data_IF_423967740860
#
_entry.id   IF_423967740860
#
_cell.length_a   1.000
_cell.length_b   1.000
_cell.length_c   1.000
_cell.angle_alpha   90.00
_cell.angle_beta   90.00
_cell.angle_gamma   90.00
#
_symmetry.space_group_name_H-M   'P 1'
#
loop_
_entity.id
_entity.type
_entity.pdbx_description
1 polymer ?
#
# COMPACT_ATOMS: atom_id res chain seq x y z
N UNK A 1 -0.09 6.95 -30.88
CA UNK A 1 1.24 8.05 -29.95
C UNK A 1 1.09 7.42 -28.40
N UNK A 2 2.10 7.21 -28.22
CA UNK A 2 2.56 6.33 -26.76
C UNK A 2 2.52 7.35 -25.89
N UNK A 3 1.43 7.84 -25.23
CA UNK A 3 1.94 9.19 -24.18
C UNK A 3 3.07 8.67 -23.04
N UNK A 4 4.23 9.49 -23.23
CA UNK A 4 5.59 9.20 -22.22
C UNK A 4 4.63 9.99 -20.81
N UNK A 5 5.04 9.48 -19.95
CA UNK A 5 4.86 9.98 -18.45
C UNK A 5 5.89 10.96 -18.10
N UNK A 6 5.39 12.27 -17.80
CA UNK A 6 6.87 12.80 -17.42
C UNK A 6 7.07 12.68 -16.13
N UNK A 7 8.66 12.58 -16.22
CA UNK A 7 9.35 12.41 -14.85
C UNK A 7 8.53 13.44 -13.49
N UNK A 8 8.05 14.50 -14.12
CA UNK A 8 7.13 15.28 -13.05
C UNK A 8 6.08 15.08 -12.59
N UNK A 9 4.91 14.85 -13.60
CA UNK A 9 4.27 13.43 -13.49
C UNK A 9 4.11 12.49 -12.68
N UNK A 10 5.09 11.83 -13.11
CA UNK A 10 5.30 10.29 -12.27
C UNK A 10 5.68 10.67 -10.33
N UNK A 11 6.36 11.82 -10.35
CA UNK A 11 7.09 12.21 -8.85
C UNK A 11 5.45 12.78 -8.42
N UNK A 12 5.07 13.48 -8.83
CA UNK A 12 3.70 13.54 -8.74
C UNK A 12 2.45 13.19 -8.49
N UNK A 13 2.48 11.81 -9.08
CA UNK A 13 1.16 10.71 -8.72
C UNK A 13 1.80 9.97 -7.60
N UNK A 14 3.36 9.63 -7.37
CA UNK A 14 4.18 9.11 -5.95
C UNK A 14 3.66 9.43 -4.94
N UNK A 15 3.72 11.21 -5.36
CA UNK A 15 3.74 11.79 -3.79
C UNK A 15 2.06 11.34 -3.23
N UNK A 16 1.40 11.92 -4.06
CA UNK A 16 -0.03 11.92 -3.96
C UNK A 16 -0.43 10.40 -3.40
N UNK A 17 -0.42 9.15 -3.93
CA UNK A 17 -0.63 7.84 -4.12
C UNK A 17 0.17 7.61 -2.43
N UNK A 18 1.01 8.12 -2.38
CA UNK A 18 1.67 7.88 -1.08
C UNK A 18 0.95 8.44 0.02
N UNK A 19 0.51 9.67 -0.06
CA UNK A 19 -0.18 10.40 0.63
C UNK A 19 -1.23 9.64 1.62
N UNK A 20 -2.14 8.90 0.46
CA UNK A 20 -3.35 8.67 0.59
C UNK A 20 -3.20 7.48 1.41
N UNK A 21 -2.38 6.81 1.64
CA UNK A 21 -1.82 5.75 2.66
C UNK A 21 -1.26 6.09 4.11
N UNK A 22 -1.24 7.64 4.32
CA UNK A 22 -0.99 7.75 5.53
C UNK A 22 -1.83 7.93 6.98
N UNK A 23 -3.38 8.31 6.40
CA UNK A 23 -4.32 7.55 7.36
C UNK A 23 -4.27 6.45 8.01
N UNK A 24 -4.27 5.30 6.42
CA UNK A 24 -3.91 3.89 7.17
C UNK A 24 -2.92 3.27 8.01
N UNK A 25 -1.61 4.03 7.62
CA UNK A 25 -0.83 3.78 8.21
C UNK A 25 -0.78 4.43 9.80
N UNK A 26 -0.97 5.78 9.93
CA UNK A 26 -1.28 6.31 11.41
C UNK A 26 -2.34 5.09 11.90
N UNK A 27 -2.77 5.01 11.58
CA UNK A 27 -4.32 3.95 12.29
C UNK A 27 -3.66 2.86 12.71
N UNK A 28 -2.72 1.85 11.82
CA UNK A 28 -2.53 0.65 12.17
C UNK A 28 -1.27 0.67 13.13
N UNK A 29 -0.30 1.70 13.02
CA UNK A 29 0.32 2.01 14.24
C UNK A 29 0.15 2.45 15.79
N UNK A 30 -1.40 3.26 15.86
CA UNK A 30 -2.37 3.80 16.25
C UNK A 30 -2.62 2.45 17.79
N UNK A 31 -3.10 1.81 16.33
CA UNK A 31 -3.75 0.15 16.53
C UNK A 31 -2.79 -0.51 17.22
N UNK A 32 -1.49 -0.68 17.09
CA UNK A 32 0.00 -1.60 17.60
C UNK A 32 0.12 -1.06 18.68
N UNK A 33 0.14 0.32 18.91
CA UNK A 33 0.10 0.41 20.49
C UNK A 33 -0.62 0.58 21.38
N UNK A 34 -1.82 -0.32 21.00
CA UNK A 34 -3.09 -0.34 22.26
C UNK A 34 -4.24 0.57 21.76
N UNK A 35 -4.01 1.66 20.73
CA UNK A 35 -5.07 1.88 20.34
C UNK A 35 -6.48 1.69 19.44
N UNK A 36 -7.80 2.29 20.06
CA UNK A 36 -9.08 1.55 20.07
C UNK A 36 -9.72 2.16 18.52
N UNK A 37 -9.07 3.42 18.36
CA UNK A 37 -9.94 4.45 17.68
C UNK A 37 -10.48 3.82 16.28
N UNK A 38 -11.80 3.45 16.07
CA UNK A 38 -12.45 3.07 14.78
C UNK A 38 -12.38 1.27 14.96
N UNK A 39 -12.25 0.77 15.95
CA UNK A 39 -12.16 -0.64 16.20
C UNK A 39 -13.71 -0.59 17.10
N UNK A 40 -14.85 -1.55 16.81
CA UNK A 40 -15.80 -1.68 17.54
C UNK A 40 -15.80 -2.09 18.91
N UNK A 41 -16.39 -2.17 19.80
CA UNK A 41 -16.09 -2.41 21.42
C UNK A 41 -16.26 -4.29 21.42
N UNK A 42 -15.01 -4.06 22.60
CA UNK A 42 -14.81 -5.73 22.64
C UNK A 42 -14.20 -6.42 21.64
N UNK A 43 -14.12 -5.85 20.28
CA UNK A 43 -12.97 -6.43 19.11
C UNK A 43 -11.66 -6.34 19.73
N UNK A 44 -11.45 -7.67 19.07
CA UNK A 44 -9.44 -7.86 19.55
C UNK A 44 -9.15 -8.16 18.50
N UNK A 45 -7.49 -7.25 17.95
CA UNK A 45 -7.47 -6.95 16.60
C UNK A 45 -6.16 -8.37 16.40
N UNK A 46 -5.71 -8.40 18.00
CA UNK A 46 -4.50 -9.98 17.63
C UNK A 46 -5.36 -11.36 17.89
N UNK A 47 -6.36 -11.33 18.92
CA UNK A 47 -7.44 -12.20 18.74
C UNK A 47 -8.17 -12.97 17.26
N UNK A 48 -8.17 -11.99 16.69
CA UNK A 48 -8.87 -11.95 14.96
C UNK A 48 -7.72 -12.50 14.25
N UNK A 49 -6.61 -11.99 14.55
CA UNK A 49 -5.28 -12.73 13.54
C UNK A 49 -5.05 -14.17 14.05
N UNK A 50 -5.22 -14.39 15.44
CA UNK A 50 -5.10 -15.85 15.59
C UNK A 50 -6.00 -16.90 14.71
N UNK A 51 -7.37 -16.24 15.46
CA UNK A 51 -8.41 -16.89 14.59
C UNK A 51 -8.41 -16.96 13.41
N UNK A 52 -7.88 -16.63 12.32
CA UNK A 52 -7.36 -16.16 10.85
C UNK A 52 -6.00 -16.91 10.56
N UNK A 53 -5.73 -17.81 11.43
CA UNK A 53 -4.59 -18.39 11.21
C UNK A 53 -3.21 -18.16 11.06
N UNK A 54 -3.24 -16.52 11.56
CA UNK A 54 -2.12 -15.44 11.04
C UNK A 54 -0.73 -16.40 11.92
N UNK A 55 0.31 -16.86 10.94
CA UNK A 55 1.53 -17.33 12.03
C UNK A 55 1.77 -16.62 13.40
N UNK A 56 2.79 -17.06 14.30
CA UNK A 56 2.96 -16.78 15.54
C UNK A 56 4.38 -15.65 15.44
N UNK A 57 4.67 -15.50 14.52
CA UNK A 57 5.48 -14.59 14.44
C UNK A 57 4.73 -12.84 14.36
N UNK A 58 3.88 -13.14 13.45
CA UNK A 58 3.03 -11.95 13.22
C UNK A 58 2.22 -11.38 14.00
N UNK A 59 1.81 -12.56 14.37
CA UNK A 59 1.03 -12.49 16.52
C UNK A 59 1.67 -11.93 17.56
N UNK A 60 3.17 -12.50 17.12
CA UNK A 60 4.13 -12.02 18.15
C UNK A 60 4.68 -10.17 18.29
N UNK A 61 4.79 -9.90 16.61
CA UNK A 61 5.47 -8.52 16.13
C UNK A 61 4.27 -7.59 16.56
N UNK A 62 2.11 -8.27 16.20
CA UNK A 62 1.69 -7.10 16.63
C UNK A 62 1.22 -6.98 18.05
N UNK A 63 2.23 -7.84 18.70
CA UNK A 63 2.37 -7.59 20.62
C UNK A 63 2.72 -7.08 20.73
N UNK A 64 4.01 -6.55 20.15
CA UNK A 64 5.12 -5.73 20.40
C UNK A 64 4.97 -4.25 19.65
N UNK A 65 3.95 -4.34 19.51
CA UNK A 65 3.44 -2.57 18.46
C UNK A 65 4.28 -2.55 17.28
N UNK A 66 3.96 -3.64 16.46
CA UNK A 66 4.68 -3.57 14.91
C UNK A 66 3.40 -4.58 14.20
N UNK A 67 3.13 -3.31 13.86
CA UNK A 67 1.79 -3.84 12.38
C UNK A 67 2.44 -3.84 11.47
N UNK A 68 2.36 -5.35 10.99
CA UNK A 68 3.24 -6.03 9.75
C UNK A 68 2.47 -5.07 8.47
N UNK A 69 1.32 -4.72 8.81
CA UNK A 69 0.15 -4.42 7.25
C UNK A 69 0.94 -2.79 7.07
N UNK A 70 1.30 -2.08 8.17
CA UNK A 70 1.95 -0.61 8.44
C UNK A 70 3.62 -0.82 7.78
N UNK A 71 3.99 -1.92 8.47
CA UNK A 71 5.59 -2.12 7.72
C UNK A 71 5.67 -2.21 6.04
N UNK A 72 4.85 -2.98 5.67
CA UNK A 72 4.39 -3.38 4.19
C UNK A 72 4.09 -2.32 3.27
N UNK A 73 2.79 -1.24 4.21
CA UNK A 73 2.53 -0.26 3.60
C UNK A 73 3.93 1.17 3.29
N UNK A 74 4.45 1.13 4.40
CA UNK A 74 5.84 2.05 4.23
C UNK A 74 6.98 1.64 3.53
N UNK A 75 7.14 0.00 3.21
CA UNK A 75 7.73 -0.16 2.29
C UNK A 75 7.52 -0.23 0.95
N UNK A 76 6.42 -0.19 0.58
CA UNK A 76 5.47 0.05 -0.74
C UNK A 76 5.58 1.50 -1.22
N UNK A 77 5.60 2.32 0.02
CA UNK A 77 5.58 3.89 -0.35
C UNK A 77 6.64 3.99 -0.83
N UNK A 78 7.67 3.51 0.19
CA UNK A 78 9.19 3.70 -0.02
C UNK A 78 10.38 3.25 -1.54
N UNK A 79 9.45 2.41 -1.85
CA UNK A 79 9.70 1.78 -3.18
C UNK A 79 9.41 2.41 -4.11
N UNK A 80 7.73 2.72 -3.89
CA UNK A 80 7.63 3.82 -5.21
C UNK A 80 8.14 5.21 -5.47
N UNK A 81 8.66 5.63 -3.91
CA UNK A 81 9.51 7.10 -3.92
C UNK A 81 11.10 6.21 -5.02
N UNK A 82 11.48 4.93 -4.52
CA UNK A 82 13.11 4.44 -5.21
C UNK A 82 12.42 4.59 -6.39
N UNK A 83 11.67 4.18 -7.06
CA UNK A 83 11.67 4.60 -8.25
C UNK A 83 11.82 5.51 -9.08
N UNK A 84 11.04 6.57 -8.54
CA UNK A 84 11.15 7.73 -8.92
C UNK A 84 11.97 8.67 -8.69
N UNK A 85 12.67 8.54 -7.69
CA UNK A 85 13.62 9.95 -6.85
C UNK A 85 15.22 9.14 -7.34
N UNK A 86 16.33 9.84 -7.60
CA UNK A 86 17.77 9.87 -7.87
C UNK A 86 18.49 8.02 -6.95
N UNK A 87 18.33 8.40 -5.80
CA UNK A 87 18.53 7.58 -5.09
C UNK A 87 18.41 5.99 -5.33
N UNK A 88 17.19 5.75 -5.38
CA UNK A 88 16.71 4.47 -6.41
C UNK A 88 17.78 4.15 -7.63
N UNK A 89 18.37 5.11 -8.11
CA UNK A 89 18.74 4.46 -9.49
C UNK A 89 20.06 3.66 -8.89
N UNK A 90 20.43 3.92 -7.78
CA UNK A 90 22.25 3.16 -7.76
C UNK A 90 21.35 1.44 -6.67
N UNK A 91 19.97 1.29 -7.07
CA UNK A 91 19.82 -0.23 -6.59
C UNK A 91 19.78 -0.91 -8.40
N UNK A 92 19.50 -2.00 -7.78
CA UNK A 92 19.25 -3.01 -9.10
C UNK A 92 17.86 -2.75 -10.05
N UNK A 93 17.61 -2.91 -10.75
CA UNK A 93 16.00 -3.23 -11.65
C UNK A 93 15.62 -4.44 -10.83
N UNK A 94 16.06 -5.34 -10.98
CA UNK A 94 15.34 -6.67 -10.67
C UNK A 94 15.14 -6.09 -9.26
N UNK A 95 15.41 -5.84 -8.49
CA UNK A 95 14.87 -5.55 -7.16
C UNK A 95 13.70 -4.94 -7.26
N UNK A 96 13.40 -3.85 -7.80
CA UNK A 96 12.48 -2.86 -7.83
C UNK A 96 11.04 -3.31 -8.67
N UNK A 97 11.32 -3.46 -9.60
CA UNK A 97 10.29 -3.80 -10.76
C UNK A 97 8.95 -4.47 -10.36
N UNK A 98 10.00 -6.37 -9.95
CA UNK A 98 9.26 -6.97 -9.53
C UNK A 98 8.26 -7.00 -8.43
N UNK A 99 8.56 -6.66 -7.44
CA UNK A 99 7.78 -6.02 -6.31
C UNK A 99 7.24 -4.80 -6.58
N UNK A 100 7.24 -3.68 -7.39
CA UNK A 100 6.84 -3.08 -7.69
C UNK A 100 5.21 -3.20 -8.60
N UNK A 101 5.36 -4.25 -9.58
CA UNK A 101 4.29 -4.88 -10.74
C UNK A 101 3.46 -5.58 -9.13
N UNK A 102 3.74 -6.61 -8.96
CA UNK A 102 3.04 -7.50 -7.41
C UNK A 102 2.50 -6.62 -6.67
N UNK A 103 2.86 -5.43 -6.08
CA UNK A 103 2.31 -4.10 -5.36
C UNK A 103 1.21 -3.54 -6.38
N UNK A 104 1.02 -3.75 -7.49
CA UNK A 104 -0.37 -2.91 -8.45
C UNK A 104 -1.21 -4.17 -8.43
N UNK A 105 -0.86 -5.17 -7.88
CA UNK A 105 -2.38 -6.22 -7.32
C UNK A 105 -2.83 -5.19 -6.14
N UNK A 106 -2.79 -4.23 -5.33
CA UNK A 106 -3.18 -3.45 -4.31
C UNK A 106 -4.43 -2.35 -5.00
N UNK A 107 -4.32 -2.48 -5.82
CA UNK A 107 -5.77 -1.99 -7.32
C UNK A 107 -6.74 -2.42 -6.94
N UNK A 108 -7.08 -3.26 -7.68
CA UNK A 108 -7.84 -4.40 -7.47
C UNK A 108 -8.09 -4.89 -6.44
N UNK A 109 -7.46 -4.92 -5.41
CA UNK A 109 -8.16 -5.60 -3.96
C UNK A 109 -8.78 -4.06 -3.36
N UNK A 110 -8.22 -2.81 -3.29
CA UNK A 110 -8.74 -1.96 -2.89
C UNK A 110 -10.13 -1.95 -3.20
N UNK A 111 -10.32 -1.90 -4.57
CA UNK A 111 -11.61 -1.51 -5.71
C UNK A 111 -12.60 -2.83 -4.92
N UNK A 112 -12.25 -4.19 -4.79
CA UNK A 112 -12.73 -4.86 -4.19
C UNK A 112 -13.23 -4.65 -3.14
N UNK A 113 -12.21 -4.47 -1.86
CA UNK A 113 -13.12 -4.00 -0.97
C UNK A 113 -14.20 -2.76 -0.76
N UNK A 114 -13.86 -1.75 -1.52
CA UNK A 114 -14.53 -0.60 -1.65
C UNK A 114 -16.23 -1.21 -2.33
N UNK A 115 -16.33 -2.16 -3.22
CA UNK A 115 -17.26 -2.78 -3.66
C UNK A 115 -18.10 -3.45 -3.05
N UNK A 116 -17.46 -4.47 -1.99
CA UNK A 116 -18.00 -4.73 -1.07
C UNK A 116 -18.48 -3.96 0.35
N UNK A 117 -17.63 -3.39 0.60
CA UNK A 117 -18.21 -2.24 1.56
C UNK A 117 -19.16 -1.41 1.40
N UNK A 118 -19.26 -0.65 -0.31
CA UNK A 118 -20.56 -0.60 -0.59
C UNK A 118 -21.92 -0.97 -0.34
N UNK A 119 -21.23 -2.75 -0.39
CA UNK A 119 -23.17 -3.62 -0.94
C UNK A 119 -23.58 -4.25 0.28
N UNK A 120 -22.66 -3.87 1.31
CA UNK A 120 -23.01 -4.56 3.00
C UNK A 120 -22.66 -5.98 2.51
N UNK A 121 -22.18 -6.60 1.42
CA UNK A 121 -22.14 -8.20 1.41
C UNK A 121 -20.64 -8.83 2.35
N UNK A 122 -20.16 -7.82 3.56
CA UNK A 122 -18.87 -8.38 4.36
C UNK A 122 -19.26 -9.37 5.12
N UNK A 123 -20.47 -9.88 4.78
CA UNK A 123 -21.35 -11.09 6.69
C UNK A 123 -22.32 -10.36 7.05
N UNK A 124 -23.26 -11.55 7.69
CA UNK A 124 -24.37 -11.03 8.72
C UNK A 124 -23.61 -10.59 9.96
N UNK A 125 -22.25 -10.58 10.50
CA UNK A 125 -21.56 -10.31 11.83
C UNK A 125 -21.65 -9.26 11.78
N UNK A 126 -21.79 -8.84 12.77
CA UNK A 126 -21.45 -7.21 13.46
C UNK A 126 -20.60 -6.31 12.90
N UNK A 127 -20.45 -5.29 12.44
CA UNK A 127 -19.51 -4.30 12.25
C UNK A 127 -17.96 -4.66 12.93
N UNK A 128 -16.90 -5.06 12.90
CA UNK A 128 -16.04 -5.13 13.35
C UNK A 128 -15.46 -3.64 13.29
N UNK A 129 -15.05 -3.08 12.84
CA UNK A 129 -14.37 -1.18 12.63
C UNK A 129 -15.84 -0.37 12.24
N UNK A 130 -15.45 0.81 12.49
CA UNK A 130 -16.09 1.99 12.18
C UNK A 130 -15.91 2.38 10.79
N UNK A 131 -16.98 3.05 10.21
CA UNK A 131 -17.04 3.54 8.90
C UNK A 131 -16.23 4.06 8.34
N UNK A 132 -15.29 4.72 8.86
CA UNK A 132 -14.12 5.55 8.47
C UNK A 132 -12.79 4.86 7.81
N UNK A 133 -12.34 3.21 8.72
CA UNK A 133 -11.52 2.70 8.67
C UNK A 133 -11.66 2.38 7.35
N UNK A 134 -12.34 1.67 6.47
CA UNK A 134 -12.76 1.15 5.36
C UNK A 134 -12.03 1.78 4.13
N UNK A 135 -12.65 3.24 3.72
CA UNK A 135 -12.17 4.73 2.99
C UNK A 135 -10.45 4.74 3.78
N UNK A 136 -10.10 4.80 4.97
CA UNK A 136 -8.71 4.65 5.11
C UNK A 136 -7.98 3.76 4.19
N UNK A 137 -8.33 2.63 4.28
CA UNK A 137 -7.77 1.17 3.90
C UNK A 137 -7.36 1.45 1.83
N UNK A 138 -8.95 1.77 1.73
CA UNK A 138 -9.07 1.49 0.16
C UNK A 138 -8.23 2.62 -0.26
N UNK A 139 -8.07 4.34 0.36
CA UNK A 139 -7.69 5.05 -0.31
C UNK A 139 -5.49 4.48 -0.35
N UNK A 140 -5.20 3.59 0.98
CA UNK A 140 -4.09 3.24 1.34
C UNK A 140 -3.69 2.67 -0.12
N UNK A 141 -4.82 1.52 -0.48
CA UNK A 141 -4.22 0.10 -1.18
C UNK A 141 -4.49 0.82 -2.86
N UNK A 142 -5.51 1.50 -3.13
CA UNK A 142 -5.07 2.33 -4.74
C UNK A 142 -4.11 3.61 -4.49
N UNK A 143 -4.07 3.87 -3.79
CA UNK A 143 -2.99 5.16 -3.86
C UNK A 143 -1.65 4.52 -3.67
N UNK A 144 -1.16 3.42 -2.68
CA UNK A 144 0.03 2.61 -2.69
C UNK A 144 0.32 1.72 -4.15
N UNK A 145 -0.48 1.12 -4.64
CA UNK A 145 -1.04 0.25 -5.80
C UNK A 145 -0.81 1.36 -7.22
N UNK A 146 -1.24 2.64 -7.04
CA UNK A 146 -1.09 3.26 -8.10
C UNK A 146 0.20 4.01 -8.40
N UNK A 147 0.79 4.12 -7.35
CA UNK A 147 2.18 5.28 -7.00
C UNK A 147 3.22 3.72 -7.44
N UNK A 148 2.87 2.82 -7.21
CA UNK A 148 4.03 1.46 -7.67
C UNK A 148 3.82 1.46 -9.55
N UNK A 149 2.77 1.20 -9.79
CA UNK A 149 2.33 1.20 -11.32
C UNK A 149 3.49 2.49 -12.24
N UNK A 150 2.76 3.34 -11.45
CA UNK A 150 2.95 4.79 -12.46
C UNK A 150 4.79 4.83 -12.30
N UNK A 151 5.07 4.57 -11.31
CA UNK A 151 6.47 4.72 -10.75
C UNK A 151 7.64 3.22 -11.83
N UNK A 152 7.05 2.45 -11.85
CA UNK A 152 7.75 1.58 -12.48
C UNK A 152 7.43 1.68 -13.72
N UNK A 153 6.20 1.92 -14.55
CA UNK A 153 6.33 2.72 -15.91
C UNK A 153 7.23 3.28 -16.25
N UNK A 154 7.17 4.70 -15.44
CA UNK A 154 7.52 5.74 -15.72
C UNK A 154 9.57 5.08 -15.97
N UNK A 155 9.89 4.36 -14.96
CA UNK A 155 11.56 3.86 -14.88
C UNK A 155 11.58 2.98 -16.20
N UNK A 156 10.88 2.35 -16.83
CA UNK A 156 10.84 1.51 -17.68
C UNK A 156 10.77 2.50 -19.18
N UNK A 157 10.22 3.31 -18.98
CA UNK A 157 9.98 4.41 -20.41
C UNK A 157 11.81 4.93 -20.45
N UNK A 158 12.09 5.66 -19.37
CA UNK A 158 13.41 6.50 -19.30
C UNK A 158 14.49 5.46 -19.92
N UNK A 159 14.59 4.29 -19.93
CA UNK A 159 15.60 3.43 -19.94
C UNK A 159 15.53 3.14 -21.73
N UNK A 160 14.34 2.96 -22.10
CA UNK A 160 14.02 2.72 -23.61
C UNK A 160 15.10 4.17 -24.22
N UNK A 161 14.15 5.18 -23.79
CA UNK A 161 14.84 6.88 -24.10
C UNK A 161 16.74 6.67 -23.88
N UNK A 162 16.85 6.13 -23.21
CA UNK A 162 18.56 6.33 -22.84
C UNK A 162 19.44 5.33 -23.82
N UNK A 163 18.69 3.77 -24.15
CA UNK A 163 18.86 3.10 -25.05
C UNK A 163 18.46 3.19 -26.42
N UNK A 164 17.92 4.10 -27.20
CA UNK A 164 17.81 4.49 -28.41
C UNK A 164 18.33 5.79 -29.10
N UNK A 165 19.44 6.26 -28.11
CA UNK A 165 20.77 7.18 -28.74
C UNK A 165 21.63 6.02 -28.90
N UNK A 166 21.78 6.50 -31.05
CA UNK A 166 23.06 5.84 -31.56
C UNK A 166 24.27 6.64 -30.59
N UNK A 167 25.22 5.89 -30.41
CA UNK A 167 26.49 5.87 -29.58
C UNK A 167 27.18 7.00 -30.75
#
# INVERSE_FOLDING_TARGET
MTRVVTPRAARMVVALGSAAAAPYVAMKVYWAFGGRAGLADGFDVTGEFERNGAPDALVWLERHGIDFTAVLALMGVMLAFALVRPWGRRLPRWLLLPPAWAGTLLIPYGLLTAVVALTGNGGDAAPSVTQWVVPAGVGAFLGIGTALGVGAWSRLNQHAVAGGMPR
#
